data_IF_071733646823
#
_entry.id   IF_071733646823
#
_cell.length_a   1.000
_cell.length_b   1.000
_cell.length_c   1.000
_cell.angle_alpha   90.00
_cell.angle_beta   90.00
_cell.angle_gamma   90.00
#
_symmetry.space_group_name_H-M   'P 1'
#
loop_
_entity.id
_entity.type
_entity.pdbx_description
1 polymer ?
#
# COMPACT_ATOMS: atom_id res chain seq x y z
N UNK A 1 -28.08 9.22 -9.46
CA UNK A 1 -26.36 9.26 -10.14
C UNK A 1 -25.60 8.47 -8.64
N UNK A 2 -24.93 7.60 -9.10
CA UNK A 2 -23.92 6.67 -8.51
C UNK A 2 -22.53 7.31 -8.94
N UNK A 3 -22.29 8.05 -7.95
CA UNK A 3 -20.87 8.31 -8.58
C UNK A 3 -19.72 7.49 -8.15
N UNK A 4 -19.65 6.92 -9.17
CA UNK A 4 -18.45 5.99 -9.96
C UNK A 4 -17.18 6.31 -8.65
N UNK A 5 -17.13 5.86 -7.54
CA UNK A 5 -15.46 5.81 -7.21
C UNK A 5 -14.85 5.63 -7.98
N UNK A 6 -13.71 6.16 -8.34
CA UNK A 6 -12.34 5.78 -9.36
C UNK A 6 -11.99 4.75 -8.77
N UNK A 7 -11.96 3.62 -8.44
CA UNK A 7 -11.30 2.30 -7.91
C UNK A 7 -9.87 2.57 -8.39
N UNK A 8 -9.20 2.95 -7.48
CA UNK A 8 -7.75 2.88 -7.80
C UNK A 8 -7.05 1.99 -8.11
N UNK A 9 -6.58 1.26 -9.25
CA UNK A 9 -6.13 0.06 -8.98
C UNK A 9 -4.32 0.42 -9.45
N UNK A 10 -3.69 -0.62 -8.78
CA UNK A 10 -2.13 -0.56 -8.67
C UNK A 10 -2.02 -2.52 -9.23
N UNK A 11 -1.39 -2.28 -10.89
CA UNK A 11 -1.46 -3.63 -11.54
C UNK A 11 -2.32 -4.56 -11.23
N UNK A 12 -2.51 -5.69 -9.94
CA UNK A 12 -3.50 -6.43 -10.03
C UNK A 12 -4.41 -6.57 -8.76
N UNK A 13 -3.58 -5.23 -8.31
CA UNK A 13 -4.71 -4.96 -6.87
C UNK A 13 -5.77 -3.84 -6.83
N UNK A 14 -6.49 -4.24 -6.21
CA UNK A 14 -7.52 -2.43 -6.03
C UNK A 14 -7.57 -1.90 -4.57
N UNK A 15 -7.29 -0.92 -4.38
CA UNK A 15 -7.05 -0.14 -3.81
C UNK A 15 -8.35 0.48 -2.97
N UNK A 16 -8.56 -0.09 -1.86
CA UNK A 16 -9.56 0.52 -1.12
C UNK A 16 -9.27 1.65 -0.01
N UNK A 17 -9.81 1.83 1.00
CA UNK A 17 -9.45 2.73 2.04
C UNK A 17 -7.78 2.79 3.14
N UNK A 18 -7.71 3.53 2.71
CA UNK A 18 -5.99 4.12 3.81
C UNK A 18 -7.00 3.85 5.31
N UNK A 19 -5.56 2.38 5.72
CA UNK A 19 -6.07 1.49 6.85
C UNK A 19 -4.93 2.08 8.02
N UNK A 20 -4.13 2.70 7.62
CA UNK A 20 -2.51 3.03 8.37
C UNK A 20 -2.09 4.44 7.83
N UNK A 21 -1.68 5.51 8.69
CA UNK A 21 -1.07 6.63 8.09
C UNK A 21 0.24 6.82 8.94
N UNK A 22 1.60 7.12 8.61
CA UNK A 22 2.80 6.84 9.42
C UNK A 22 3.25 8.60 9.12
N UNK A 23 4.48 8.94 9.57
CA UNK A 23 5.36 9.75 9.54
C UNK A 23 5.95 9.37 7.71
N UNK A 24 5.92 8.24 7.33
CA UNK A 24 7.04 7.87 5.86
C UNK A 24 5.94 7.32 5.17
N UNK A 25 4.99 6.59 5.17
CA UNK A 25 4.36 5.92 4.66
C UNK A 25 2.91 5.88 4.72
N UNK A 26 1.99 5.76 3.74
CA UNK A 26 0.55 5.32 4.16
C UNK A 26 -0.10 4.02 3.77
N UNK A 27 -0.90 3.47 4.62
CA UNK A 27 -1.20 1.90 4.44
C UNK A 27 -2.44 2.16 4.04
N UNK A 28 -2.48 1.21 2.61
CA UNK A 28 -3.95 1.46 2.40
C UNK A 28 -4.68 -0.52 2.03
N UNK A 29 -5.35 -0.41 2.33
CA UNK A 29 -6.57 -1.96 2.69
C UNK A 29 -6.45 -1.78 0.93
N UNK A 30 -6.34 -3.12 0.18
CA UNK A 30 -6.35 -3.62 -1.17
C UNK A 30 -7.02 -4.80 -1.29
N UNK A 31 -7.64 -5.56 -2.36
CA UNK A 31 -7.70 -6.90 -2.75
C UNK A 31 -7.32 -7.23 -4.07
N UNK A 32 -6.66 -8.44 -3.61
CA UNK A 32 -5.70 -8.89 -5.34
C UNK A 32 -6.92 -9.59 -6.23
N UNK A 33 -6.83 -9.07 -7.30
CA UNK A 33 -8.50 -9.12 -8.27
C UNK A 33 -8.07 -10.38 -8.60
N UNK A 34 -7.25 -11.20 -8.89
CA UNK A 34 -7.01 -13.03 -9.14
C UNK A 34 -7.34 -13.38 -7.93
N UNK A 35 -6.98 -13.46 -6.80
CA UNK A 35 -7.43 -14.55 -5.52
C UNK A 35 -8.39 -13.83 -4.73
N UNK A 36 -9.10 -12.50 -4.85
CA UNK A 36 -9.59 -12.21 -4.19
C UNK A 36 -9.45 -11.43 -2.60
N UNK A 37 -8.28 -12.06 -2.55
CA UNK A 37 -7.77 -12.07 -0.94
C UNK A 37 -7.50 -10.37 -0.37
N UNK A 38 -7.57 -10.15 1.10
CA UNK A 38 -7.85 -8.74 1.44
C UNK A 38 -6.13 -8.97 1.81
N UNK A 39 -5.34 -7.72 1.18
CA UNK A 39 -4.11 -7.70 0.94
C UNK A 39 -3.66 -5.68 1.95
N UNK A 40 -3.11 -5.59 2.39
CA UNK A 40 -2.45 -4.15 2.77
C UNK A 40 -1.20 -3.71 2.14
N UNK A 41 -1.68 -2.39 1.01
CA UNK A 41 -0.25 -1.65 0.52
C UNK A 41 0.17 -0.57 1.05
N UNK A 42 1.88 -0.60 1.59
CA UNK A 42 2.50 0.57 1.66
C UNK A 42 3.18 0.75 0.74
N UNK A 43 2.51 2.16 1.08
CA UNK A 43 2.81 3.06 0.00
C UNK A 43 3.99 4.15 0.64
N UNK A 44 5.68 4.33 0.62
CA UNK A 44 5.94 5.04 0.77
C UNK A 44 6.82 6.31 0.10
N UNK A 45 6.78 7.33 0.79
CA UNK A 45 6.68 8.83 0.19
C UNK A 45 8.38 8.99 -0.21
N UNK A 46 8.70 8.48 -1.52
CA UNK A 46 10.42 8.82 -1.64
C UNK A 46 10.62 10.28 -1.50
N UNK A 47 9.77 12.04 -2.10
CA UNK A 47 9.73 12.96 -1.07
C UNK A 47 10.88 12.82 0.50
N UNK A 48 9.83 12.46 1.41
CA UNK A 48 10.03 12.19 2.65
C UNK A 48 11.45 11.21 3.01
N UNK A 49 11.33 10.24 2.58
CA UNK A 49 12.11 9.32 2.46
C UNK A 49 14.09 9.75 2.28
N UNK A 50 13.73 10.55 0.83
CA UNK A 50 14.97 11.15 0.72
C UNK A 50 15.33 12.07 1.62
N UNK A 51 14.31 13.08 1.89
CA UNK A 51 14.48 13.88 2.76
C UNK A 51 15.01 13.88 4.27
N UNK A 52 14.48 12.46 4.87
CA UNK A 52 15.08 11.64 6.10
C UNK A 52 16.22 11.23 5.89
N UNK A 53 16.59 10.71 5.24
CA UNK A 53 18.13 9.92 4.73
C UNK A 53 17.83 8.53 6.07
N UNK A 54 17.01 8.03 6.00
CA UNK A 54 17.05 6.27 6.63
C UNK A 54 17.36 5.22 5.33
N UNK A 55 19.08 5.86 5.88
CA UNK A 55 19.92 5.21 5.52
C UNK A 55 19.25 3.35 6.85
N UNK A 56 19.18 2.54 5.74
CA UNK A 56 19.46 1.23 6.48
C UNK A 56 17.90 0.64 6.62
N UNK A 57 17.66 -0.55 6.50
CA UNK A 57 16.56 -1.37 6.25
C UNK A 57 14.99 -1.22 5.77
N UNK A 58 14.52 -1.97 4.98
CA UNK A 58 14.36 -3.17 4.89
C UNK A 58 14.50 -3.78 3.60
N UNK A 59 15.30 -4.10 3.41
CA UNK A 59 15.42 -5.21 2.15
C UNK A 59 14.99 -6.34 2.24
N UNK A 60 13.99 -6.65 2.91
CA UNK A 60 13.72 -8.34 3.10
C UNK A 60 12.63 -8.36 2.30
N UNK A 61 13.44 -8.50 1.20
CA UNK A 61 12.89 -9.56 -0.43
C UNK A 61 11.94 -11.04 0.76
N UNK A 62 11.48 -10.54 1.28
CA UNK A 62 10.23 -11.77 1.70
C UNK A 62 9.13 -11.43 1.91
N UNK A 63 8.40 -11.62 0.98
CA UNK A 63 6.73 -11.90 0.97
C UNK A 63 6.33 -11.08 2.81
N UNK A 64 5.79 -9.63 2.63
CA UNK A 64 5.21 -9.15 3.83
C UNK A 64 4.16 -9.43 3.21
N UNK A 65 3.33 -9.85 2.51
CA UNK A 65 1.81 -10.37 2.37
C UNK A 65 1.30 -10.91 3.50
N UNK A 66 1.59 -9.96 5.03
CA UNK A 66 0.74 -10.18 6.03
C UNK A 66 -0.71 -9.97 5.85
N UNK A 67 -0.88 -11.64 5.35
CA UNK A 67 -2.71 -11.83 5.06
C UNK A 67 -3.19 -11.31 6.85
N UNK A 68 -3.73 -10.33 7.26
CA UNK A 68 -4.92 -10.37 8.21
C UNK A 68 -4.89 -11.63 8.74
#
# INVERSE_FOLDING_TARGET
MSTTKVKRRVGKYELGRTIGEGTFAKVKFARDTETGDPVAIKILDKEKVLKHKMVEQVTVKHQLTTKF
#
